data_IF_600841335882
#
_entry.id   IF_600841335882
#
_cell.length_a   1.000
_cell.length_b   1.000
_cell.length_c   1.000
_cell.angle_alpha   90.00
_cell.angle_beta   90.00
_cell.angle_gamma   90.00
#
_symmetry.space_group_name_H-M   'P 1'
#
loop_
_entity.id
_entity.type
_entity.pdbx_description
1 polymer ?
#
# COMPACT_ATOMS: atom_id res chain seq x y z
N UNK A 1 10.36 11.45 -32.14
CA UNK A 1 11.58 11.20 -31.51
C UNK A 1 11.06 10.02 -30.93
N UNK A 2 11.48 8.83 -31.60
CA UNK A 2 11.09 7.22 -30.76
C UNK A 2 11.81 7.29 -29.66
N UNK A 3 11.32 7.28 -28.53
CA UNK A 3 12.45 7.08 -27.04
C UNK A 3 12.74 5.58 -27.11
N UNK A 4 13.79 5.24 -26.90
CA UNK A 4 14.22 3.91 -26.74
C UNK A 4 14.27 3.23 -25.26
N UNK A 5 13.98 2.10 -25.15
CA UNK A 5 15.00 1.50 -23.66
C UNK A 5 16.17 1.47 -23.38
N UNK A 6 16.62 1.90 -24.17
CA UNK A 6 18.42 1.97 -24.09
C UNK A 6 18.80 3.93 -23.04
N UNK A 7 17.67 5.02 -23.73
CA UNK A 7 17.95 5.82 -23.72
C UNK A 7 17.13 6.24 -22.21
N UNK A 8 15.98 5.58 -21.89
CA UNK A 8 15.68 5.38 -20.59
C UNK A 8 16.40 4.67 -19.56
N UNK A 9 17.34 4.04 -20.08
CA UNK A 9 18.38 2.79 -19.21
C UNK A 9 19.54 4.61 -18.56
N UNK A 10 20.02 4.91 -20.04
CA UNK A 10 20.81 6.08 -19.63
C UNK A 10 20.14 7.15 -18.82
N UNK A 11 19.35 7.67 -18.87
CA UNK A 11 18.69 8.30 -18.42
C UNK A 11 18.33 8.07 -16.45
N UNK A 12 18.29 7.12 -16.14
CA UNK A 12 18.73 6.47 -14.72
C UNK A 12 19.83 5.88 -14.20
N UNK A 13 20.59 6.13 -15.04
CA UNK A 13 22.28 5.76 -14.63
C UNK A 13 22.48 7.08 -14.13
N UNK A 14 22.16 8.17 -14.73
CA UNK A 14 22.45 9.53 -14.99
C UNK A 14 21.67 9.91 -13.51
N UNK A 15 21.44 9.74 -12.65
CA UNK A 15 20.50 10.04 -11.46
C UNK A 15 21.04 10.29 -10.66
N UNK A 16 21.03 11.13 -9.67
CA UNK A 16 21.61 11.30 -8.10
C UNK A 16 21.32 9.80 -7.26
N UNK A 17 22.09 9.20 -6.47
CA UNK A 17 21.22 7.97 -5.58
C UNK A 17 20.26 8.93 -4.63
N UNK A 18 20.08 9.87 -3.97
CA UNK A 18 19.21 10.58 -3.38
C UNK A 18 17.90 10.30 -3.84
N UNK A 19 17.56 10.20 -5.84
CA UNK A 19 16.56 9.54 -6.17
C UNK A 19 16.09 8.37 -6.17
N UNK A 20 16.95 7.59 -6.13
CA UNK A 20 16.92 6.36 -6.46
C UNK A 20 15.40 5.73 -5.92
N UNK A 21 14.78 6.03 -4.67
CA UNK A 21 13.76 5.29 -3.92
C UNK A 21 12.57 5.87 -4.86
N UNK A 22 12.44 6.98 -4.90
CA UNK A 22 11.40 7.78 -5.60
C UNK A 22 11.42 7.28 -7.19
N UNK A 23 12.60 7.20 -7.61
CA UNK A 23 12.15 6.55 -9.34
C UNK A 23 12.12 4.97 -9.02
N UNK A 24 12.31 4.30 -8.16
CA UNK A 24 12.02 2.84 -7.95
C UNK A 24 9.96 2.93 -7.74
N UNK A 25 9.60 3.96 -6.68
CA UNK A 25 8.28 4.03 -6.58
C UNK A 25 7.25 3.98 -7.42
N UNK A 26 7.99 5.17 -8.58
CA UNK A 26 7.79 5.46 -9.81
C UNK A 26 7.68 4.89 -10.57
N UNK A 27 8.87 3.75 -10.93
CA UNK A 27 8.72 2.69 -11.63
C UNK A 27 7.58 1.65 -11.47
N UNK A 28 7.59 1.34 -9.87
CA UNK A 28 6.82 0.08 -9.37
C UNK A 28 4.91 0.55 -9.82
N UNK A 29 4.51 2.27 -9.28
CA UNK A 29 4.02 2.91 -9.63
C UNK A 29 3.56 2.13 -11.30
N UNK A 30 4.23 2.72 -12.39
CA UNK A 30 4.01 2.21 -13.75
C UNK A 30 3.94 1.00 -14.31
N UNK A 31 4.76 -0.40 -13.65
CA UNK A 31 4.39 -1.49 -13.31
C UNK A 31 2.75 -1.55 -13.52
N UNK A 32 2.78 -0.99 -11.91
CA UNK A 32 1.26 -1.73 -11.54
C UNK A 32 0.37 -1.01 -12.45
N UNK A 33 0.63 0.29 -13.13
CA UNK A 33 -0.55 0.70 -14.04
C UNK A 33 -0.86 0.20 -15.76
N UNK A 34 -0.13 -0.25 -16.05
CA UNK A 34 0.50 -0.92 -17.46
C UNK A 34 0.18 -2.35 -18.10
N UNK A 35 0.80 -2.67 -16.24
CA UNK A 35 0.15 -4.12 -16.70
C UNK A 35 -1.12 -4.28 -15.87
N UNK A 36 -2.19 -3.65 -15.17
CA UNK A 36 -2.91 -3.72 -15.06
C UNK A 36 -4.20 -2.65 -15.75
N UNK A 37 -3.76 -2.49 -16.91
CA UNK A 37 -4.15 -1.47 -17.95
C UNK A 37 -5.41 -3.25 -18.66
N UNK A 38 -5.39 -4.21 -18.46
CA UNK A 38 -5.75 -5.07 -18.93
C UNK A 38 -6.64 -6.05 -17.62
N UNK A 39 -6.32 -5.46 -16.56
CA UNK A 39 -6.66 -6.53 -15.14
C UNK A 39 -8.07 -5.69 -14.90
N UNK A 40 -8.99 -6.56 -14.60
CA UNK A 40 -10.21 -5.88 -13.74
C UNK A 40 -9.98 -5.36 -12.69
N UNK A 41 -10.30 -4.72 -11.96
CA UNK A 41 -10.67 -3.57 -10.71
C UNK A 41 -9.34 -4.24 -10.08
N UNK A 42 -9.08 -2.81 -9.20
CA UNK A 42 -7.57 -3.11 -8.05
C UNK A 42 -7.95 -4.41 -7.12
N UNK A 43 -9.33 -4.35 -6.84
CA UNK A 43 -9.90 -5.75 -5.95
C UNK A 43 -9.33 -6.73 -6.13
N UNK A 44 -8.87 -7.41 -7.63
CA UNK A 44 -8.68 -8.44 -8.09
C UNK A 44 -7.27 -8.90 -7.71
N UNK A 45 -6.06 -7.99 -7.13
CA UNK A 45 -4.96 -8.02 -6.93
C UNK A 45 -5.24 -8.76 -5.12
N UNK A 46 -6.10 -8.60 -4.95
CA UNK A 46 -6.32 -9.07 -3.19
C UNK A 46 -6.25 -10.26 -3.17
N UNK A 47 -5.63 -10.97 -2.24
CA UNK A 47 -5.41 -12.00 -1.51
C UNK A 47 -6.91 -12.88 -1.07
N UNK A 48 -7.22 -13.90 -0.80
CA UNK A 48 -8.65 -13.84 -0.09
C UNK A 48 -8.81 -13.36 1.62
N UNK A 49 -7.41 -13.57 2.17
CA UNK A 49 -7.38 -12.99 3.42
C UNK A 49 -7.12 -11.67 3.57
N UNK A 50 -6.99 -11.02 2.60
CA UNK A 50 -6.87 -9.43 2.59
C UNK A 50 -8.38 -9.12 2.32
N UNK A 51 -9.09 -9.60 1.43
CA UNK A 51 -10.57 -9.38 1.13
C UNK A 51 -11.07 -9.60 2.48
N UNK A 52 -10.94 -10.59 2.97
CA UNK A 52 -11.83 -10.97 4.15
C UNK A 52 -11.57 -9.87 5.20
N UNK A 53 -10.05 -9.62 5.61
CA UNK A 53 -9.88 -8.10 6.47
C UNK A 53 -10.62 -7.03 6.33
N UNK A 54 -10.68 -6.60 4.44
CA UNK A 54 -11.57 -5.23 4.30
C UNK A 54 -13.12 -5.89 4.38
N UNK A 55 -13.46 -6.81 4.37
CA UNK A 55 -15.04 -6.96 4.72
C UNK A 55 -15.23 -7.03 6.25
N UNK A 56 -14.41 -7.60 6.70
CA UNK A 56 -14.28 -7.31 8.23
C UNK A 56 -14.40 -5.92 8.78
N UNK A 57 -13.71 -5.07 8.16
CA UNK A 57 -13.16 -3.79 8.49
C UNK A 57 -14.27 -2.97 8.05
N UNK A 58 -15.38 -3.56 7.00
CA UNK A 58 -16.58 -2.53 6.70
C UNK A 58 -17.75 -3.15 7.84
N UNK A 59 -17.93 -3.97 7.96
CA UNK A 59 -18.69 -4.80 8.92
C UNK A 59 -18.30 -3.96 10.38
N UNK A 60 -17.20 -4.11 10.91
CA UNK A 60 -16.82 -3.31 12.25
C UNK A 60 -17.41 -1.80 12.50
N UNK A 61 -16.95 -0.46 10.87
CA UNK A 61 -17.51 0.31 11.22
C UNK A 61 -19.34 0.30 10.71
N UNK A 62 -19.66 -0.63 10.11
CA UNK A 62 -21.06 -0.45 10.10
C UNK A 62 -21.87 -0.52 11.09
N UNK A 63 -21.59 -1.72 11.96
CA UNK A 63 -21.84 -1.88 13.52
C UNK A 63 -21.43 -1.14 13.93
N UNK A 64 -20.71 -0.02 14.61
CA UNK A 64 -19.82 0.92 15.26
C UNK A 64 -18.94 0.27 16.28
N UNK A 65 -18.63 -0.83 15.74
CA UNK A 65 -17.26 -1.67 16.54
C UNK A 65 -15.79 -1.09 16.58
N UNK A 66 -15.47 0.19 16.14
CA UNK A 66 -14.76 1.15 16.44
C UNK A 66 -13.93 1.00 16.87
N UNK A 67 -12.98 2.12 17.54
CA UNK A 67 -12.56 2.50 19.20
C UNK A 67 -11.99 3.82 17.90
N UNK A 68 -12.20 4.95 18.98
CA UNK A 68 -11.04 5.88 18.85
C UNK A 68 -9.59 5.59 19.51
N UNK A 69 -8.73 6.19 18.93
CA UNK A 69 -7.11 6.17 18.82
C UNK A 69 -6.80 6.31 20.27
N UNK A 70 -7.36 7.11 21.15
CA UNK A 70 -7.03 7.42 22.26
C UNK A 70 -7.76 6.27 23.19
N UNK A 71 -8.85 5.73 23.07
CA UNK A 71 -9.32 4.58 23.69
C UNK A 71 -8.84 3.44 23.47
N UNK A 72 -8.04 3.19 22.20
CA UNK A 72 -7.59 1.59 21.96
C UNK A 72 -5.99 1.87 22.39
N UNK A 73 -5.08 3.25 23.01
CA UNK A 73 -4.14 3.32 23.36
C UNK A 73 -4.15 3.09 24.87
N UNK A 74 -5.23 3.38 25.71
CA UNK A 74 -5.39 3.57 27.16
C UNK A 74 -5.68 1.94 27.24
N UNK A 75 -6.33 1.13 26.83
CA UNK A 75 -7.24 -0.49 27.03
C UNK A 75 -5.55 -1.35 26.39
N UNK A 76 -4.82 -0.76 25.79
CA UNK A 76 -3.39 -1.21 25.42
C UNK A 76 -2.37 -1.24 26.29
N UNK A 77 -2.64 0.18 27.28
CA UNK A 77 -1.95 0.93 28.78
C UNK A 77 -2.25 -0.46 29.57
N UNK A 78 -3.59 -0.22 30.03
CA UNK A 78 -4.53 -0.65 30.87
C UNK A 78 -4.19 -2.83 31.36
N UNK A 79 -4.27 -3.37 30.11
CA UNK A 79 -3.83 -4.29 29.92
C UNK A 79 -2.49 -5.07 30.21
N UNK A 80 -1.66 -4.14 29.93
CA UNK A 80 -0.20 -4.12 29.84
C UNK A 80 0.21 -4.07 31.49
N UNK A 81 -0.46 -3.39 32.07
CA UNK A 81 -0.62 -3.06 33.55
C UNK A 81 -1.06 -4.14 34.70
N UNK A 82 -2.12 -4.76 33.60
CA UNK A 82 -2.90 -5.91 34.59
C UNK A 82 -2.18 -7.45 34.40
N UNK A 83 -1.13 -7.08 33.47
CA UNK A 83 0.13 -7.81 33.94
C UNK A 83 1.09 -8.22 34.63
N UNK A 84 1.62 -6.74 35.28
CA UNK A 84 2.53 -6.72 35.96
C UNK A 84 1.98 -6.97 37.61
#
# INVERSE_FOLDING_TARGET
MEITLKDLENNIRTLPENFYEEVNDFIDFLKTKYTRANAEDWSGILSEPQRESIKKGIDDIENEKTLSHESAQKKIKDYIASKK
#
